data_IF_020820318934
#
_entry.id   IF_020820318934
#
_cell.length_a   1.000
_cell.length_b   1.000
_cell.length_c   1.000
_cell.angle_alpha   90.00
_cell.angle_beta   90.00
_cell.angle_gamma   90.00
#
_symmetry.space_group_name_H-M   'P 1'
#
loop_
_entity.id
_entity.type
_entity.pdbx_description
1 polymer ?
#
# COMPACT_ATOMS: atom_id res chain seq x y z
N UNK A 1 16.77 -12.08 -44.40
CA UNK A 1 15.36 -12.91 -44.08
C UNK A 1 15.24 -13.20 -42.79
N UNK A 2 14.47 -12.15 -41.72
CA UNK A 2 14.82 -11.83 -40.82
C UNK A 2 13.96 -11.17 -39.85
N UNK A 3 13.60 -10.04 -40.29
CA UNK A 3 12.48 -9.07 -40.03
C UNK A 3 10.91 -9.28 -39.52
N UNK A 4 10.55 -9.53 -40.92
CA UNK A 4 9.37 -10.12 -41.40
C UNK A 4 8.48 -11.25 -40.45
N UNK A 5 9.38 -12.53 -40.31
CA UNK A 5 9.60 -13.77 -39.50
C UNK A 5 9.42 -13.32 -37.61
N UNK A 6 10.05 -12.16 -37.27
CA UNK A 6 10.09 -11.85 -35.93
C UNK A 6 8.84 -10.72 -35.68
N UNK A 7 7.91 -10.04 -36.68
CA UNK A 7 7.20 -9.32 -36.83
C UNK A 7 5.73 -10.29 -36.86
N UNK A 8 5.67 -11.15 -37.66
CA UNK A 8 4.83 -12.50 -37.13
C UNK A 8 4.57 -13.04 -35.98
N UNK A 9 6.03 -13.42 -35.75
CA UNK A 9 5.87 -14.02 -34.34
C UNK A 9 5.44 -13.78 -33.16
N UNK A 10 5.65 -11.94 -33.28
CA UNK A 10 5.73 -10.87 -32.32
C UNK A 10 4.40 -10.80 -32.42
N UNK A 11 3.21 -10.59 -33.55
CA UNK A 11 1.90 -10.29 -33.19
C UNK A 11 1.10 -11.51 -32.98
N UNK A 12 1.35 -12.92 -33.72
CA UNK A 12 0.70 -14.20 -32.81
C UNK A 12 0.65 -13.73 -31.44
N UNK A 13 1.87 -13.71 -31.19
CA UNK A 13 2.47 -13.69 -29.68
C UNK A 13 1.44 -12.80 -28.24
N UNK A 14 1.58 -11.89 -29.25
CA UNK A 14 0.60 -10.90 -28.76
C UNK A 14 -0.83 -11.23 -28.49
N UNK A 15 -1.34 -11.22 -29.84
CA UNK A 15 -2.74 -11.72 -29.87
C UNK A 15 -3.53 -13.13 -29.05
N UNK A 16 -1.89 -13.92 -29.13
CA UNK A 16 -2.92 -15.01 -28.01
C UNK A 16 -2.19 -14.41 -26.72
N UNK A 17 -1.60 -13.83 -26.37
CA UNK A 17 -1.83 -13.41 -24.75
C UNK A 17 -2.66 -12.48 -24.41
N UNK A 18 -3.61 -11.36 -25.74
CA UNK A 18 -4.72 -11.20 -25.64
C UNK A 18 -6.04 -11.99 -24.92
N UNK A 19 -6.22 -12.73 -26.18
CA UNK A 19 -6.47 -14.08 -26.23
C UNK A 19 -7.04 -14.98 -24.52
N UNK A 20 -5.53 -15.19 -24.37
CA UNK A 20 -5.56 -15.72 -22.87
C UNK A 20 -5.51 -15.25 -21.61
N UNK A 21 -6.20 -13.93 -21.78
CA UNK A 21 -6.10 -13.08 -20.27
C UNK A 21 -7.46 -12.95 -19.48
N UNK A 22 -7.01 -13.55 -18.68
CA UNK A 22 -7.85 -14.20 -17.42
C UNK A 22 -8.50 -12.70 -16.58
N UNK A 23 -9.85 -12.80 -16.42
CA UNK A 23 -10.41 -11.64 -15.80
C UNK A 23 -10.55 -11.63 -14.25
N UNK A 24 -10.27 -10.68 -13.47
CA UNK A 24 -10.15 -10.47 -11.69
C UNK A 24 -11.41 -11.57 -11.15
N UNK A 25 -12.33 -11.45 -11.86
CA UNK A 25 -13.77 -12.51 -11.47
C UNK A 25 -12.62 -13.86 -11.58
N UNK A 26 -13.00 -14.38 -13.22
CA UNK A 26 -12.40 -15.70 -13.29
C UNK A 26 -11.25 -16.02 -12.51
N UNK A 27 -10.20 -15.07 -12.05
CA UNK A 27 -8.59 -15.59 -11.30
C UNK A 27 -9.58 -15.70 -9.59
N UNK A 28 -10.36 -14.79 -9.58
CA UNK A 28 -11.07 -14.79 -7.65
C UNK A 28 -11.97 -16.33 -7.83
N UNK A 29 -12.95 -16.64 -8.77
CA UNK A 29 -13.15 -18.16 -8.78
C UNK A 29 -12.36 -19.26 -8.73
N UNK A 30 -11.83 -19.13 -9.74
CA UNK A 30 -10.65 -20.52 -10.19
C UNK A 30 -9.44 -20.47 -8.39
N UNK A 31 -8.98 -19.16 -7.52
CA UNK A 31 -8.78 -19.92 -6.58
C UNK A 31 -9.68 -19.52 -5.03
N UNK A 32 -10.46 -19.53 -5.05
CA UNK A 32 -11.88 -19.12 -4.41
C UNK A 32 -11.14 -18.28 -3.09
N UNK A 33 -10.60 -16.99 -3.49
CA UNK A 33 -10.03 -15.79 -3.46
C UNK A 33 -10.66 -14.64 -3.44
N UNK A 34 -10.28 -13.60 -2.77
CA UNK A 34 -10.78 -11.66 -2.74
C UNK A 34 -9.49 -11.90 -3.53
N UNK A 35 -9.79 -10.96 -4.68
CA UNK A 35 -8.80 -10.33 -5.51
C UNK A 35 -8.50 -8.42 -5.48
N UNK A 36 -7.45 -8.22 -4.79
CA UNK A 36 -7.41 -7.09 -4.25
C UNK A 36 -6.46 -6.20 -4.48
N UNK A 37 -6.47 -4.86 -4.78
CA UNK A 37 -5.72 -3.73 -5.72
C UNK A 37 -4.99 -2.78 -4.72
N UNK A 38 -4.03 -2.70 -4.81
CA UNK A 38 -3.27 -1.71 -4.02
C UNK A 38 -3.11 -1.17 -4.64
N UNK A 39 -4.04 0.60 -4.45
CA UNK A 39 -3.52 1.83 -5.67
C UNK A 39 -2.12 2.79 -4.69
N UNK A 40 -1.26 3.11 -5.14
CA UNK A 40 -0.42 4.34 -5.03
C UNK A 40 -1.30 5.50 -4.74
N UNK A 41 -1.69 6.16 -5.22
CA UNK A 41 -3.11 7.02 -5.18
C UNK A 41 -3.83 7.17 -4.14
N UNK A 42 -4.63 5.40 -3.71
CA UNK A 42 -5.29 5.78 -2.54
C UNK A 42 -4.25 5.05 -1.11
N UNK A 43 -2.69 5.32 -1.52
CA UNK A 43 -2.03 5.13 -0.07
C UNK A 43 -1.97 3.64 0.27
N UNK A 44 -2.04 2.94 -0.79
CA UNK A 44 -2.12 1.91 -0.71
C UNK A 44 -3.26 0.78 -0.05
N UNK A 45 -4.64 1.19 0.01
CA UNK A 45 -5.52 1.42 0.89
C UNK A 45 -5.91 -0.29 0.22
N UNK A 46 -5.99 -1.48 0.64
CA UNK A 46 -6.60 -2.12 -0.01
C UNK A 46 -8.15 -2.40 -0.36
N UNK A 47 -8.24 -2.24 -1.69
CA UNK A 47 -9.59 -2.53 -2.00
C UNK A 47 -9.69 -3.81 -3.11
N UNK A 48 -11.31 -4.38 -2.54
CA UNK A 48 -11.39 -5.34 -2.84
C UNK A 48 -12.17 -5.13 -4.52
N UNK A 49 -11.44 -5.82 -5.40
CA UNK A 49 -12.45 -5.64 -7.14
C UNK A 49 -13.04 -6.68 -7.50
N UNK A 50 -12.59 -7.90 -7.02
CA UNK A 50 -13.64 -9.12 -7.38
C UNK A 50 -13.54 -10.03 -5.95
N UNK A 51 -15.05 -10.75 -5.92
CA UNK A 51 -14.69 -11.63 -5.18
C UNK A 51 -15.52 -12.68 -5.82
N UNK A 52 -15.30 -14.21 -5.28
CA UNK A 52 -16.00 -15.35 -5.93
C UNK A 52 -17.39 -15.49 -5.61
N UNK A 53 -17.97 -15.83 -6.24
CA UNK A 53 -19.50 -15.75 -6.52
C UNK A 53 -20.14 -17.71 -6.60
N UNK A 54 -19.16 -17.95 -7.22
CA UNK A 54 -19.66 -19.57 -7.32
C UNK A 54 -18.68 -20.43 -6.64
N UNK A 55 -17.95 -20.09 -6.45
CA UNK A 55 -16.71 -20.87 -5.41
C UNK A 55 -17.01 -20.26 -4.54
N UNK A 56 -16.57 -21.56 -3.15
CA UNK A 56 -16.61 -20.97 -1.77
C UNK A 56 -15.33 -20.01 -1.65
N UNK A 57 -15.57 -19.05 -0.40
CA UNK A 57 -14.33 -18.39 0.06
C UNK A 57 -13.34 -19.51 0.81
N UNK A 58 -12.27 -19.88 -0.09
CA UNK A 58 -10.76 -20.04 0.90
C UNK A 58 -11.25 -19.77 2.78
N UNK A 59 -10.56 -20.18 3.91
CA UNK A 59 -10.65 -19.82 4.65
C UNK A 59 -8.74 -20.00 4.79
N UNK A 60 -8.37 -19.89 5.82
CA UNK A 60 -6.59 -19.59 5.91
C UNK A 60 -6.48 -20.72 6.85
N UNK A 61 -7.12 -21.53 6.83
CA UNK A 61 -6.48 -23.03 7.27
C UNK A 61 -6.45 -23.57 6.02
N UNK A 62 -6.80 -23.73 4.83
CA UNK A 62 -7.07 -24.24 3.09
C UNK A 62 -5.90 -24.00 2.46
N UNK A 63 -4.98 -22.59 2.98
CA UNK A 63 -4.22 -21.97 2.51
C UNK A 63 -2.80 -22.82 2.40
N UNK A 64 -2.02 -23.50 1.21
CA UNK A 64 -0.81 -24.29 1.61
C UNK A 64 0.33 -23.16 1.92
N UNK A 65 1.13 -22.84 2.38
CA UNK A 65 2.63 -22.31 2.14
C UNK A 65 2.92 -21.62 0.77
N UNK A 66 2.78 -22.39 0.36
CA UNK A 66 3.64 -22.88 -1.05
C UNK A 66 2.38 -22.38 -2.18
N UNK A 67 1.38 -21.67 -1.94
CA UNK A 67 0.40 -21.14 -2.42
C UNK A 67 0.82 -19.24 -2.45
N UNK A 68 1.27 -19.11 -3.85
CA UNK A 68 1.55 -17.59 -4.28
C UNK A 68 0.60 -16.51 -4.03
N UNK A 69 0.59 -15.30 -3.38
CA UNK A 69 -0.32 -14.63 -3.18
C UNK A 69 -0.20 -13.34 -4.31
N UNK A 70 0.64 -13.50 -4.60
CA UNK A 70 0.87 -12.34 -5.55
C UNK A 70 0.50 -12.61 -6.96
N UNK A 71 -0.03 -11.59 -7.52
CA UNK A 71 -0.94 -12.03 -8.72
C UNK A 71 0.35 -12.14 -9.94
N UNK A 72 1.13 -11.20 -9.92
CA UNK A 72 2.28 -11.12 -11.08
C UNK A 72 3.20 -12.54 -10.97
N UNK A 73 2.77 -13.45 -9.78
CA UNK A 73 3.86 -14.85 -9.49
C UNK A 73 2.43 -15.77 -10.73
N UNK A 74 1.53 -15.62 -11.11
CA UNK A 74 0.48 -16.30 -11.77
C UNK A 74 0.77 -16.78 -12.94
N UNK A 75 1.47 -15.33 -13.41
CA UNK A 75 0.83 -15.95 -14.98
C UNK A 75 2.79 -15.68 -15.74
N UNK A 76 3.61 -16.06 -14.67
CA UNK A 76 5.23 -16.28 -15.36
C UNK A 76 5.47 -17.42 -15.97
N UNK A 77 5.10 -18.52 -15.87
CA UNK A 77 4.76 -19.61 -16.59
C UNK A 77 6.53 -20.57 -15.87
N UNK A 78 6.48 -20.27 -14.87
CA UNK A 78 7.89 -20.50 -14.18
C UNK A 78 9.36 -19.84 -15.04
N UNK A 79 9.03 -18.49 -15.50
CA UNK A 79 10.03 -17.53 -15.61
C UNK A 79 10.17 -16.11 -14.84
N UNK A 80 10.50 -16.15 -13.78
CA UNK A 80 10.46 -14.94 -12.80
C UNK A 80 11.85 -14.03 -13.43
N UNK A 81 11.69 -12.71 -13.47
CA UNK A 81 12.64 -11.76 -13.16
C UNK A 81 13.26 -11.80 -11.88
N UNK A 82 15.18 -12.40 -11.95
CA UNK A 82 16.00 -12.52 -11.23
C UNK A 82 15.57 -10.97 -10.75
N UNK A 83 15.14 -10.59 -9.05
CA UNK A 83 15.29 -8.80 -8.95
C UNK A 83 16.22 -9.05 -7.73
N UNK A 84 17.41 -8.90 -8.44
CA UNK A 84 18.78 -8.68 -7.03
C UNK A 84 17.94 -7.70 -6.11
N UNK A 85 18.39 -7.91 -5.08
CA UNK A 85 18.59 -6.73 -3.78
C UNK A 85 19.66 -5.51 -4.42
N UNK A 86 19.20 -4.29 -4.44
CA UNK A 86 20.16 -3.32 -4.42
C UNK A 86 21.26 -3.73 -3.02
N UNK A 87 22.86 -3.49 -4.03
CA UNK A 87 24.03 -3.89 -2.65
C UNK A 87 23.79 -2.67 -1.93
N UNK A 88 23.69 -2.70 -0.40
CA UNK A 88 24.00 -1.84 0.19
C UNK A 88 24.78 -0.58 -0.23
N UNK A 89 24.85 0.85 -0.16
CA UNK A 89 25.88 1.82 -0.78
C UNK A 89 27.23 1.91 0.57
N UNK A 90 28.25 2.11 -0.06
CA UNK A 90 29.22 1.96 0.71
C UNK A 90 29.48 2.83 1.88
N UNK A 91 28.59 3.71 2.04
CA UNK A 91 28.58 4.72 3.77
C UNK A 91 27.24 4.20 4.11
N UNK A 92 26.66 2.53 3.83
CA UNK A 92 25.79 2.19 5.05
C UNK A 92 25.77 2.03 6.65
N UNK A 93 27.55 1.41 6.28
CA UNK A 93 28.20 1.22 7.56
C UNK A 93 28.38 2.27 8.52
N UNK A 94 28.57 3.40 7.88
CA UNK A 94 29.44 4.75 8.46
C UNK A 94 28.47 5.31 9.79
N UNK A 95 29.13 6.20 10.38
CA UNK A 95 28.44 6.43 11.95
C UNK A 95 27.62 7.54 11.83
N UNK A 96 27.60 8.61 10.69
CA UNK A 96 26.61 9.58 10.23
C UNK A 96 25.22 9.27 9.75
N UNK A 97 25.61 7.85 8.76
CA UNK A 97 24.47 7.19 8.27
C UNK A 97 23.49 6.57 9.58
N UNK A 98 24.37 5.92 9.75
CA UNK A 98 23.39 4.85 11.28
C UNK A 98 23.01 6.35 12.28
N UNK A 99 23.26 7.29 12.81
CA UNK A 99 23.05 8.26 13.42
C UNK A 99 21.29 8.87 12.78
N UNK A 100 21.77 9.72 11.27
CA UNK A 100 20.23 9.42 10.27
C UNK A 100 19.56 8.25 10.33
N UNK A 101 19.29 7.31 9.92
CA UNK A 101 18.86 6.45 10.06
C UNK A 101 18.05 6.44 11.67
N UNK A 102 18.88 5.91 13.13
CA UNK A 102 18.60 6.31 14.21
C UNK A 102 17.54 7.36 14.27
N UNK A 103 17.67 8.93 13.95
CA UNK A 103 16.35 9.69 13.63
C UNK A 103 15.33 9.10 12.97
N UNK A 104 15.47 8.37 11.84
CA UNK A 104 13.77 7.93 11.23
C UNK A 104 13.50 6.62 11.69
N UNK A 105 13.89 6.24 12.90
CA UNK A 105 13.22 5.47 13.60
C UNK A 105 11.87 5.42 14.18
N UNK A 106 11.83 6.70 14.94
CA UNK A 106 10.65 7.11 15.24
C UNK A 106 9.17 7.42 13.76
N UNK A 107 9.61 7.37 12.93
CA UNK A 107 8.85 7.80 11.76
C UNK A 107 8.58 6.60 11.15
N UNK A 108 9.33 5.09 11.32
CA UNK A 108 9.31 3.58 10.89
C UNK A 108 8.04 3.29 10.92
N UNK A 109 7.48 2.55 9.85
CA UNK A 109 5.85 2.14 10.18
C UNK A 109 4.51 3.54 10.38
N UNK A 110 5.38 4.62 10.19
CA UNK A 110 3.60 5.23 10.27
C UNK A 110 2.70 4.85 9.05
N UNK A 111 3.29 4.84 8.03
CA UNK A 111 2.49 4.38 6.34
C UNK A 111 1.45 3.16 7.03
N UNK A 112 2.52 2.08 8.03
CA UNK A 112 1.32 0.85 7.91
C UNK A 112 0.68 1.34 9.09
N UNK A 113 0.48 1.75 9.73
CA UNK A 113 0.08 2.58 11.26
C UNK A 113 -1.75 3.23 11.08
N UNK A 114 -0.82 4.31 9.43
CA UNK A 114 -2.12 5.05 9.03
C UNK A 114 -3.02 4.02 8.15
N UNK A 115 -3.00 2.67 7.50
CA UNK A 115 -3.35 2.31 6.63
C UNK A 115 -4.11 1.47 7.57
N UNK A 116 -4.01 0.78 8.66
CA UNK A 116 -4.39 0.30 9.56
C UNK A 116 -5.63 0.78 10.36
N UNK A 117 -5.04 1.98 10.98
CA UNK A 117 -6.19 3.20 11.49
C UNK A 117 -7.10 3.41 10.52
N UNK A 118 -6.90 3.75 9.29
CA UNK A 118 -7.79 3.46 8.14
C UNK A 118 -8.55 2.32 8.02
N UNK A 119 -8.37 1.29 8.21
CA UNK A 119 -8.92 -0.11 7.58
C UNK A 119 -9.88 -0.37 9.15
N UNK A 120 -9.35 0.25 10.62
CA UNK A 120 -9.87 0.03 11.78
C UNK A 120 -11.25 0.76 11.45
N UNK A 121 -11.27 2.27 10.61
CA UNK A 121 -12.40 3.24 11.14
C UNK A 121 -11.92 4.17 12.48
N UNK A 122 -11.10 3.94 12.30
CA UNK A 122 -10.53 5.26 13.60
C UNK A 122 -10.08 6.39 12.92
N UNK A 123 -9.94 6.45 11.85
CA UNK A 123 -9.22 7.79 10.75
C UNK A 123 -10.26 7.35 10.09
N UNK A 124 -11.17 8.74 9.76
CA UNK A 124 -11.93 8.76 8.36
C UNK A 124 -10.95 9.20 7.22
N UNK A 125 -11.33 8.61 5.85
CA UNK A 125 -10.47 9.65 4.77
C UNK A 125 -11.26 10.67 4.62
N UNK A 126 -10.35 11.67 4.47
CA UNK A 126 -10.22 13.49 4.92
C UNK A 126 -10.14 13.18 3.24
N UNK A 127 -11.19 14.20 2.84
CA UNK A 127 -10.61 15.13 1.54
C UNK A 127 -9.96 16.20 2.26
N UNK A 128 -9.00 17.05 1.61
CA UNK A 128 -8.45 18.32 1.97
C UNK A 128 -9.60 19.14 2.76
N UNK A 129 -10.68 19.47 2.24
CA UNK A 129 -11.60 20.50 3.00
C UNK A 129 -12.11 20.12 4.34
N UNK A 130 -12.40 18.76 4.36
CA UNK A 130 -12.59 18.03 5.61
C UNK A 130 -11.79 18.21 6.64
N UNK A 131 -10.19 17.56 6.14
CA UNK A 131 -9.15 18.02 7.13
C UNK A 131 -9.27 19.48 7.96
N UNK A 132 -9.25 20.26 6.61
CA UNK A 132 -9.64 21.65 7.56
C UNK A 132 -10.26 21.60 8.57
N UNK A 133 -11.76 21.31 8.07
CA UNK A 133 -12.92 21.52 9.05
C UNK A 133 -12.91 20.95 9.98
N UNK A 134 -12.27 19.28 10.45
CA UNK A 134 -11.81 18.86 11.71
C UNK A 134 -11.03 19.52 12.02
N UNK A 135 -10.20 19.92 11.63
CA UNK A 135 -9.00 20.43 12.32
C UNK A 135 -9.84 22.12 13.32
N UNK A 136 -10.04 22.76 12.33
CA UNK A 136 -11.12 24.30 13.17
C UNK A 136 -11.52 23.52 14.13
N UNK A 137 -12.89 22.29 14.00
CA UNK A 137 -13.35 21.68 14.71
C UNK A 137 -12.44 21.51 16.27
N UNK A 138 -11.33 21.09 16.11
CA UNK A 138 -10.64 20.53 17.23
C UNK A 138 -10.04 21.59 17.79
N UNK A 139 -9.46 23.30 17.36
CA UNK A 139 -9.36 24.10 17.54
C UNK A 139 -10.42 24.50 18.62
N UNK A 140 -11.55 24.79 17.89
CA UNK A 140 -12.83 25.14 18.82
C UNK A 140 -13.03 24.77 19.68
N UNK A 141 -13.52 23.31 19.79
CA UNK A 141 -13.15 21.87 21.06
C UNK A 141 -11.96 22.44 22.17
N UNK A 142 -10.87 22.61 21.65
CA UNK A 142 -10.08 23.26 22.40
C UNK A 142 -10.31 24.64 23.23
N UNK A 143 -10.33 25.54 22.43
CA UNK A 143 -10.84 26.86 22.83
C UNK A 143 -11.66 26.16 23.92
N UNK A 144 -12.98 25.88 23.74
CA UNK A 144 -13.97 25.58 24.72
C UNK A 144 -13.76 24.75 25.86
N UNK A 145 -12.42 24.52 25.95
CA UNK A 145 -11.73 23.28 26.85
C UNK A 145 -11.90 22.13 27.32
N UNK A 146 -12.65 21.58 26.15
CA UNK A 146 -13.21 20.33 26.04
C UNK A 146 -12.12 19.15 25.95
N UNK A 147 -11.17 19.39 24.71
CA UNK A 147 -10.33 18.56 24.61
C UNK A 147 -8.38 19.67 25.17
N UNK A 148 -7.99 18.37 26.13
CA UNK A 148 -6.69 18.81 26.63
C UNK A 148 -5.38 18.57 25.44
N UNK A 149 -5.23 19.51 25.13
CA UNK A 149 -3.32 19.60 24.01
C UNK A 149 -2.64 18.88 25.39
N UNK A 150 -2.04 17.68 24.87
CA UNK A 150 -1.08 17.52 25.42
C UNK A 150 0.13 17.78 24.94
N UNK A 151 0.58 19.01 26.57
CA UNK A 151 1.44 19.53 27.12
C UNK A 151 2.82 18.51 26.59
N UNK A 152 3.23 18.83 25.50
CA UNK A 152 4.47 18.47 25.08
C UNK A 152 5.81 19.17 24.32
N UNK A 153 6.76 18.96 24.84
CA UNK A 153 8.09 19.52 24.41
C UNK A 153 7.83 20.36 22.99
N UNK A 154 7.62 21.96 23.09
CA UNK A 154 7.49 22.68 22.00
C UNK A 154 5.79 23.26 21.51
N UNK A 155 4.84 23.24 22.04
CA UNK A 155 3.43 24.08 22.00
C UNK A 155 3.32 24.80 23.30
N UNK A 156 3.82 24.50 24.37
CA UNK A 156 3.23 25.11 25.51
C UNK A 156 3.76 26.43 26.15
N UNK A 157 4.37 27.16 25.43
CA UNK A 157 5.45 28.58 25.76
C UNK A 157 5.36 29.56 24.19
N UNK A 158 4.05 29.89 23.88
CA UNK A 158 3.75 31.16 23.91
C UNK A 158 3.37 31.59 24.86
N UNK A 159 4.30 32.92 25.26
CA UNK A 159 3.92 33.54 26.34
C UNK A 159 3.48 34.70 25.47
N UNK A 160 2.19 35.21 26.27
CA UNK A 160 1.84 36.36 25.54
C UNK A 160 2.51 37.77 25.79
N UNK A 161 3.11 38.10 24.77
CA UNK A 161 3.77 39.39 25.07
C UNK A 161 3.18 40.59 25.53
N UNK A 162 3.61 41.05 27.40
CA UNK A 162 2.96 41.96 27.67
C UNK A 162 3.02 43.73 27.18
N UNK A 163 2.03 43.98 27.53
CA UNK A 163 1.78 45.21 26.67
C UNK A 163 3.10 46.31 27.37
#
# INVERSE_FOLDING_TARGET
MSSTYLCEALTQAFVTGLLNQETHQQLAERKGLHVVEMKASRQYFPEVIASPILTPLKSEEDLLPIERLKLDDFYGEGRYPLFKEKPPPFYSKLAGHLDAEWRKWPFRNQEKVSIRLLADGVVPRWTRTQRHEWAKRQQELFENGILQIPKGIGLSHVVDKKE
#
